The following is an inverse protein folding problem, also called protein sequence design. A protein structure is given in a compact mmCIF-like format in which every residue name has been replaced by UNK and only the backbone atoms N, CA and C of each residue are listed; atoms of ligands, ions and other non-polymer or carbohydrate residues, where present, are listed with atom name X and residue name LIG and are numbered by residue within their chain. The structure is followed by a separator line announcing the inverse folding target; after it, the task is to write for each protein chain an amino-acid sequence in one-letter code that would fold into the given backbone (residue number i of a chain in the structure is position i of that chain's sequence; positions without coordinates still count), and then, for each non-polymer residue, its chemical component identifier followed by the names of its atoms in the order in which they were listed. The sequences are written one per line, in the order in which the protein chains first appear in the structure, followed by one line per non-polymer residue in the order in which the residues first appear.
data_IF_655543758893
#
_entry.id   IF_655543758893
#
_cell.length_a   1.000
_cell.length_b   1.000
_cell.length_c   1.000
_cell.angle_alpha   90.00
_cell.angle_beta   90.00
_cell.angle_gamma   90.00
#
_symmetry.space_group_name_H-M   'P 1'
#
loop_
_entity.id
_entity.type
_entity.pdbx_description
1 polymer ?
#
# COMPACT_ATOMS: atom_id res chain seq x y z
N UNK A 1 -10.67 -13.82 22.07
CA UNK A 1 -9.80 -14.87 22.80
C UNK A 1 -8.65 -15.21 22.88
N UNK A 2 -7.86 -15.99 23.51
CA UNK A 2 -6.36 -16.28 23.33
C UNK A 2 -6.00 -18.04 23.44
N UNK A 3 -5.55 -18.59 22.41
CA UNK A 3 -5.27 -19.87 22.21
C UNK A 3 -3.80 -19.59 22.50
N UNK A 4 -3.42 -20.71 22.84
CA UNK A 4 -1.81 -21.82 22.77
C UNK A 4 -1.34 -21.91 21.63
N UNK A 5 -0.56 -20.70 21.35
CA UNK A 5 0.39 -21.09 20.25
C UNK A 5 1.60 -22.01 20.17
N UNK A 6 2.48 -22.08 21.25
CA UNK A 6 3.50 -23.18 21.95
C UNK A 6 3.37 -23.24 23.16
N UNK A 7 4.00 -24.61 23.53
CA UNK A 7 4.23 -25.28 25.35
C UNK A 7 5.26 -25.85 24.81
N UNK A 8 6.64 -25.55 25.72
CA UNK A 8 7.88 -25.82 25.72
C UNK A 8 8.06 -25.96 26.83
N UNK A 9 9.26 -27.23 27.32
CA UNK A 9 9.68 -27.29 28.50
C UNK A 9 11.05 -27.04 28.68
N UNK A 10 11.81 -26.46 28.97
CA UNK A 10 13.06 -25.61 28.77
C UNK A 10 13.93 -26.71 29.78
N UNK A 11 15.12 -26.76 28.70
CA UNK A 11 16.34 -27.76 28.83
C UNK A 11 17.07 -26.99 29.35
N UNK A 12 17.75 -26.61 30.53
CA UNK A 12 18.70 -25.42 30.81
C UNK A 12 19.56 -26.05 31.86
N UNK A 13 21.39 -26.16 31.66
CA UNK A 13 22.36 -25.88 32.31
C UNK A 13 22.54 -24.89 33.29
N UNK A 14 22.11 -23.77 32.75
CA UNK A 14 21.95 -22.61 33.98
C UNK A 14 20.89 -21.83 33.74
N UNK A 15 20.17 -21.17 34.94
CA UNK A 15 19.30 -20.29 35.21
C UNK A 15 19.91 -18.64 34.04
N UNK A 16 18.78 -18.01 33.19
CA UNK A 16 18.93 -17.18 32.78
C UNK A 16 17.63 -16.01 32.43
N UNK A 17 17.84 -15.10 32.21
CA UNK A 17 16.51 -14.50 31.63
C UNK A 17 15.69 -14.78 30.98
N UNK A 18 14.07 -15.06 31.04
CA UNK A 18 13.75 -15.47 29.87
C UNK A 18 13.41 -14.95 28.79
N UNK A 19 13.84 -14.04 28.76
CA UNK A 19 13.07 -12.92 27.24
C UNK A 19 14.60 -14.06 26.67
N UNK A 20 15.64 -13.92 26.93
CA UNK A 20 16.86 -14.78 26.34
C UNK A 20 16.53 -15.72 25.84
N UNK A 21 16.08 -16.92 26.53
CA UNK A 21 16.20 -18.21 26.85
C UNK A 21 15.44 -18.40 25.74
N UNK A 22 13.81 -17.41 25.45
CA UNK A 22 13.05 -17.97 24.46
C UNK A 22 13.30 -17.55 23.12
N UNK A 23 14.43 -16.23 23.07
CA UNK A 23 15.37 -15.74 21.97
C UNK A 23 15.95 -16.72 21.16
N UNK A 24 16.75 -18.03 22.10
CA UNK A 24 17.89 -18.54 21.55
C UNK A 24 16.56 -20.32 21.03
N UNK A 25 15.35 -20.33 21.80
CA UNK A 25 14.82 -21.86 21.61
C UNK A 25 14.19 -21.28 20.16
N UNK A 26 13.35 -20.40 20.27
CA UNK A 26 12.62 -19.98 18.88
C UNK A 26 13.01 -19.08 17.82
N UNK A 27 14.23 -18.97 17.64
CA UNK A 27 15.16 -18.47 16.58
C UNK A 27 14.55 -16.97 16.47
N UNK A 28 13.57 -16.45 17.51
CA UNK A 28 13.22 -15.22 17.00
C UNK A 28 13.79 -13.86 17.92
N UNK A 29 13.55 -12.71 17.63
CA UNK A 29 14.05 -11.32 18.05
C UNK A 29 13.49 -11.04 19.47
N UNK A 30 14.72 -10.26 20.18
CA UNK A 30 14.57 -10.45 21.80
C UNK A 30 13.08 -9.13 21.71
N UNK A 31 13.00 -8.71 20.78
CA UNK A 31 12.27 -7.44 21.43
C UNK A 31 10.80 -7.79 20.81
N UNK A 32 10.64 -9.06 19.77
CA UNK A 32 9.42 -10.14 19.95
C UNK A 32 9.21 -10.54 21.49
N UNK A 33 9.88 -11.20 21.77
CA UNK A 33 9.87 -11.87 23.20
C UNK A 33 9.19 -11.19 24.06
N UNK A 34 9.81 -9.67 24.14
CA UNK A 34 9.44 -8.55 25.07
C UNK A 34 8.07 -8.46 25.11
N UNK A 35 7.78 -8.34 23.73
CA UNK A 35 6.12 -7.94 23.56
C UNK A 35 5.27 -8.93 24.15
N UNK A 36 5.64 -10.13 23.34
CA UNK A 36 4.97 -10.82 23.93
C UNK A 36 4.59 -10.67 25.81
N UNK A 37 5.75 -10.42 26.26
CA UNK A 37 5.89 -10.49 28.20
C UNK A 37 4.98 -9.55 28.27
N UNK A 38 5.34 -8.34 27.52
CA UNK A 38 4.55 -7.13 28.03
C UNK A 38 2.82 -7.34 27.51
N UNK A 39 2.24 -7.82 26.82
CA UNK A 39 0.73 -8.19 26.43
C UNK A 39 0.43 -9.12 26.71
N UNK A 40 1.15 -10.34 27.89
CA UNK A 40 0.65 -10.96 29.02
C UNK A 40 0.21 -12.29 27.87
N UNK A 41 1.40 -12.49 27.12
CA UNK A 41 1.06 -13.80 26.30
C UNK A 41 1.84 -15.21 26.43
N UNK A 42 2.67 -14.97 27.57
CA UNK A 42 3.95 -15.97 27.81
C UNK A 42 3.48 -16.18 29.45
N UNK A 43 2.81 -17.43 29.48
CA UNK A 43 2.86 -18.20 30.98
C UNK A 43 4.06 -19.22 30.99
N UNK A 44 4.62 -19.07 32.84
CA UNK A 44 5.54 -20.30 32.98
C UNK A 44 5.04 -21.20 33.59
N UNK A 45 4.95 -22.16 34.10
CA UNK A 45 4.56 -23.14 34.75
C UNK A 45 2.38 -22.73 35.39
N UNK A 46 1.84 -22.03 34.27
CA UNK A 46 0.87 -21.64 34.46
C UNK A 46 0.17 -20.29 34.65
N UNK A 47 1.55 -19.36 34.90
CA UNK A 47 1.14 -18.25 35.69
C UNK A 47 1.89 -16.94 34.75
N UNK A 48 1.35 -15.62 34.64
CA UNK A 48 2.24 -15.41 33.86
C UNK A 48 3.30 -14.19 34.49
N UNK A 49 4.28 -13.80 33.62
CA UNK A 49 5.56 -13.67 33.99
C UNK A 49 5.99 -12.24 33.38
N UNK A 50 6.91 -11.68 34.13
CA UNK A 50 7.39 -10.51 33.73
C UNK A 50 9.13 -10.74 32.54
N UNK A 51 9.49 -9.93 32.00
CA UNK A 51 10.51 -10.10 31.36
C UNK A 51 11.75 -10.40 32.16
N UNK A 52 12.04 -10.17 33.24
CA UNK A 52 13.29 -9.94 34.15
C UNK A 52 12.60 -11.46 34.95
N UNK A 53 12.02 -12.28 34.76
CA UNK A 53 11.99 -13.50 35.57
C UNK A 53 13.17 -14.80 35.27
N UNK A 54 13.63 -15.31 35.57
CA UNK A 54 14.75 -16.17 35.66
C UNK A 54 13.97 -17.56 35.14
N UNK A 55 14.46 -18.02 33.92
CA UNK A 55 13.86 -19.18 33.64
C UNK A 55 15.10 -20.54 33.81
N UNK A 56 14.05 -21.05 34.99
CA UNK A 56 14.77 -22.58 35.48
C UNK A 56 14.96 -23.76 34.57
N UNK A 57 15.66 -24.94 35.06
CA UNK A 57 15.83 -26.08 33.95
C UNK A 57 14.23 -26.65 34.48
N UNK A 58 12.95 -27.28 33.68
CA UNK A 58 12.26 -27.61 33.68
C UNK A 58 11.18 -26.66 33.61
N UNK A 59 11.05 -25.57 33.14
CA UNK A 59 10.00 -24.76 33.44
C UNK A 59 9.19 -25.23 32.14
N UNK A 60 7.53 -24.86 32.55
CA UNK A 60 7.21 -25.09 30.56
C UNK A 60 6.22 -23.55 30.74
N UNK A 61 6.68 -23.45 29.71
CA UNK A 61 6.57 -22.46 28.94
C UNK A 61 5.32 -22.06 27.57
N UNK A 62 4.29 -21.53 28.44
CA UNK A 62 2.90 -21.61 27.35
C UNK A 62 3.55 -20.34 26.64
N UNK A 63 2.99 -19.73 25.54
CA UNK A 63 3.45 -19.34 24.14
C UNK A 63 1.80 -19.24 23.73
N UNK A 64 1.04 -17.97 24.65
CA UNK A 64 -0.50 -17.97 24.24
C UNK A 64 -0.38 -16.82 22.51
N UNK A 65 -0.96 -17.03 21.82
CA UNK A 65 -2.02 -16.00 20.75
C UNK A 65 -3.28 -15.39 21.04
N UNK A 66 -2.76 -13.91 20.99
CA UNK A 66 -4.61 -13.44 20.66
C UNK A 66 -5.33 -13.74 19.19
N UNK A 67 -6.37 -14.32 19.47
CA UNK A 67 -7.23 -14.89 18.17
C UNK A 67 -6.94 -12.94 17.65
N UNK A 68 -6.37 -12.79 16.56
CA UNK A 68 -7.20 -11.61 15.82
C UNK A 68 -8.57 -12.37 15.57
N UNK A 69 -8.90 -11.30 15.72
CA UNK A 69 -10.78 -10.80 15.08
C UNK A 69 -9.90 -11.33 13.65
N UNK A 70 -10.86 -12.38 12.81
CA UNK A 70 -10.88 -12.11 11.65
C UNK A 70 -11.81 -11.18 10.95
N UNK A 71 -11.37 -9.84 10.87
CA UNK A 71 -12.05 -8.40 10.46
C UNK A 71 -12.87 -9.38 9.16
N UNK A 72 -13.99 -9.61 9.41
CA UNK A 72 -14.65 -10.02 7.71
C UNK A 72 -15.34 -8.65 6.96
N UNK A 73 -14.66 -8.75 6.26
CA UNK A 73 -14.93 -7.75 5.66
C UNK A 73 -16.33 -7.66 5.08
N UNK A 74 -17.05 -6.95 5.15
CA UNK A 74 -18.67 -7.07 4.77
C UNK A 74 -18.61 -6.27 3.58
N UNK A 75 -19.53 -6.71 2.51
CA UNK A 75 -20.16 -6.37 1.73
C UNK A 75 -20.89 -5.10 2.09
N UNK A 76 -20.75 -3.86 1.24
CA UNK A 76 -21.06 -2.61 1.02
C UNK A 76 -21.56 -1.82 0.41
N UNK A 77 -22.70 -1.56 0.10
CA UNK A 77 -23.69 -1.45 -1.46
C UNK A 77 -23.10 0.81 -1.66
N UNK A 78 -21.76 0.59 -2.24
CA UNK A 78 -20.89 1.89 -2.77
C UNK A 78 -20.89 1.71 -4.02
N UNK A 79 -21.65 2.96 -4.56
CA UNK A 79 -21.30 3.25 -6.07
C UNK A 79 -19.99 2.86 -6.40
N UNK A 80 -19.87 2.12 -7.60
CA UNK A 80 -18.20 1.79 -8.71
C UNK A 80 -18.39 2.08 -9.83
N UNK A 81 -17.66 3.39 -10.28
CA UNK A 81 -17.54 3.33 -11.64
C UNK A 81 -16.75 2.32 -12.03
N UNK A 82 -17.31 1.39 -12.97
CA UNK A 82 -16.82 0.36 -13.94
C UNK A 82 -16.57 0.90 -14.84
N UNK A 83 -15.23 0.92 -15.48
CA UNK A 83 -14.83 1.33 -16.95
C UNK A 83 -15.17 -0.07 -17.56
N UNK A 84 -14.79 -1.15 -17.38
CA UNK A 84 -15.06 -2.27 -17.99
C UNK A 84 -14.82 -3.92 -16.98
N UNK A 85 -15.75 -4.40 -17.51
CA UNK A 85 -16.49 -5.89 -16.87
C UNK A 85 -16.48 -6.69 -17.63
N UNK A 86 -15.91 -8.00 -17.28
CA UNK A 86 -16.12 -9.46 -18.22
C UNK A 86 -16.39 -10.59 -16.44
N UNK A 87 -16.17 -12.32 -17.34
CA UNK A 87 -16.72 -13.33 -16.56
C UNK A 87 -15.07 -13.05 -15.46
N UNK A 88 -14.32 -12.80 -15.73
CA UNK A 88 -12.96 -12.95 -15.10
C UNK A 88 -12.18 -12.32 -14.56
N UNK A 89 -12.79 -10.80 -14.80
CA UNK A 89 -11.63 -8.96 -14.07
C UNK A 89 -13.02 -7.99 -14.05
N UNK A 90 -12.46 -7.31 -13.46
CA UNK A 90 -13.08 -5.68 -13.59
C UNK A 90 -12.18 -4.59 -13.76
N UNK A 91 -12.20 -3.60 -14.01
CA UNK A 91 -11.83 -2.58 -14.29
C UNK A 91 -11.99 -1.22 -13.76
N UNK A 92 -11.86 -0.51 -12.89
CA UNK A 92 -12.65 0.63 -11.69
C UNK A 92 -11.84 1.81 -12.09
N UNK A 93 -12.78 2.69 -12.45
CA UNK A 93 -11.96 3.99 -12.13
C UNK A 93 -12.21 4.54 -10.15
N UNK A 94 -11.23 4.53 -9.57
CA UNK A 94 -11.35 4.95 -8.15
C UNK A 94 -11.30 6.21 -7.54
N UNK A 95 -12.30 6.88 -7.52
CA UNK A 95 -12.73 8.61 -6.69
C UNK A 95 -11.38 8.69 -5.63
N UNK A 96 -10.91 9.86 -5.63
CA UNK A 96 -9.59 10.07 -4.66
C UNK A 96 -10.42 9.95 -3.01
N UNK A 97 -10.18 10.31 -1.90
CA UNK A 97 -10.49 9.74 -0.83
C UNK A 97 -11.17 8.39 -0.29
N UNK A 98 -11.22 7.47 -1.29
CA UNK A 98 -11.48 6.28 -1.32
C UNK A 98 -10.40 5.02 -0.75
N UNK A 99 -10.51 4.48 0.09
CA UNK A 99 -9.21 3.66 0.26
C UNK A 99 -9.72 2.08 0.11
N UNK A 100 -8.63 1.67 -0.64
CA UNK A 100 -8.48 0.60 -1.70
C UNK A 100 -9.05 -0.33 -0.62
N UNK A 101 -7.79 -1.25 0.47
CA UNK A 101 -8.59 -2.24 1.41
C UNK A 101 -8.92 -1.88 2.82
N UNK A 102 -9.02 -2.47 3.25
CA UNK A 102 -9.50 -2.14 4.74
C UNK A 102 -8.53 -2.49 5.72
N UNK A 103 -8.28 -1.66 6.69
CA UNK A 103 -7.05 -1.71 7.66
C UNK A 103 -7.14 -1.15 8.72
N UNK A 104 -6.34 -0.83 9.86
CA UNK A 104 -6.52 -0.94 10.81
C UNK A 104 -7.02 0.83 11.27
N UNK A 105 -7.86 1.04 11.95
CA UNK A 105 -8.89 2.29 11.66
C UNK A 105 -9.97 2.81 10.58
N UNK A 106 -9.68 1.88 9.38
CA UNK A 106 -10.76 1.53 7.97
C UNK A 106 -10.92 0.51 7.61
N UNK A 107 -12.63 -0.13 8.33
CA UNK A 107 -12.90 -1.30 8.20
C UNK A 107 -13.73 -1.27 7.43
N UNK A 108 -14.76 -0.54 6.72
CA UNK A 108 -15.94 0.16 6.36
C UNK A 108 -15.72 1.24 5.01
N UNK A 109 -16.49 1.27 3.84
CA UNK A 109 -16.45 2.25 3.07
C UNK A 109 -15.12 2.43 2.19
N UNK A 110 -14.73 1.08 1.79
CA UNK A 110 -13.43 1.17 0.85
C UNK A 110 -13.83 0.57 0.02
N UNK A 111 -12.65 0.43 -1.01
CA UNK A 111 -12.87 -0.06 -2.59
C UNK A 111 -13.58 -1.82 -2.04
N UNK A 112 -12.96 -2.67 -1.54
CA UNK A 112 -12.73 -3.64 -1.58
C UNK A 112 -14.18 -4.00 -0.96
N UNK A 113 -14.92 -3.31 -0.10
CA UNK A 113 -16.25 -3.65 0.95
C UNK A 113 -17.54 -3.07 -0.54
N UNK A 114 -17.39 -2.17 -1.73
CA UNK A 114 -17.91 -2.12 -2.61
C UNK A 114 -18.08 -3.12 -3.75
N UNK A 115 -16.79 -3.65 -3.91
CA UNK A 115 -16.41 -4.87 -4.56
C UNK A 115 -17.11 -6.39 -4.38
N UNK A 116 -17.29 -6.85 -2.60
CA UNK A 116 -17.37 -7.62 -2.30
C UNK A 116 -19.29 -7.77 -2.92
N UNK A 117 -20.00 -6.17 -2.62
CA UNK A 117 -21.41 -6.56 -3.04
C UNK A 117 -21.30 -6.62 -4.08
N UNK A 118 -20.70 -6.10 -5.24
CA UNK A 118 -20.60 -5.88 -6.41
C UNK A 118 -20.38 -7.47 -7.15
N UNK A 119 -20.01 -7.71 -6.78
CA UNK A 119 -19.41 -9.20 -7.18
C UNK A 119 -19.24 -10.53 -6.09
N UNK A 120 -20.15 -11.28 -6.87
CA UNK A 120 -20.01 -12.52 -5.39
C UNK A 120 -19.09 -13.30 -5.68
N UNK A 121 -18.12 -13.37 -6.59
CA UNK A 121 -16.77 -13.72 -7.17
C UNK A 121 -15.86 -12.85 -7.18
N UNK A 122 -14.75 -12.98 -6.21
CA UNK A 122 -13.26 -12.40 -6.22
C UNK A 122 -12.43 -12.91 -6.01
N UNK A 123 -11.04 -13.21 -6.44
CA UNK A 123 -9.63 -14.24 -6.05
C UNK A 123 -9.76 -14.20 -4.05
N UNK A 124 -9.48 -15.03 -4.10
CA UNK A 124 -8.60 -15.40 -2.75
C UNK A 124 -7.04 -15.15 -2.00
N UNK A 125 -6.79 -13.82 -2.47
CA UNK A 125 -5.38 -13.52 -2.67
C UNK A 125 -5.10 -13.68 -0.83
N UNK A 126 -5.08 -14.73 -0.59
CA UNK A 126 -4.07 -14.70 0.63
C UNK A 126 -2.78 -14.26 0.33
N UNK A 127 -2.05 -13.20 0.92
CA UNK A 127 -0.80 -13.32 1.32
C UNK A 127 -0.88 -14.07 2.93
N UNK A 128 -0.53 -15.02 3.76
CA UNK A 128 -1.03 -15.59 5.22
C UNK A 128 -1.02 -14.37 5.78
N UNK A 129 -1.26 -12.99 5.79
CA UNK A 129 -1.16 -12.07 6.95
C UNK A 129 -2.35 -11.31 6.72
N UNK A 130 -2.83 -11.28 5.18
CA UNK A 130 -4.13 -10.35 4.96
C UNK A 130 -4.66 -10.95 3.95
N UNK A 131 -5.58 -11.01 4.09
CA UNK A 131 -6.79 -11.30 2.93
C UNK A 131 -7.35 -9.93 2.18
N UNK A 132 -6.45 -9.91 0.59
CA UNK A 132 -7.22 -9.02 -0.50
C UNK A 132 -7.77 -9.40 -1.68
N UNK A 133 -9.57 -9.90 -1.51
CA UNK A 133 -10.03 -10.16 -1.97
C UNK A 133 -9.96 -9.39 -3.55
N UNK A 134 -9.91 -9.98 -4.57
CA UNK A 134 -9.31 -9.33 -6.27
C UNK A 134 -8.19 -8.47 -6.67
N UNK A 135 -7.70 -8.23 -5.03
CA UNK A 135 -6.62 -6.99 -5.47
C UNK A 135 -5.56 -7.26 -5.99
N UNK A 136 -5.33 -7.01 -7.53
CA UNK A 136 -3.42 -7.34 -7.75
C UNK A 136 -2.65 -6.15 -7.58
N UNK A 137 -3.00 -5.13 -7.11
CA UNK A 137 -2.48 -3.55 -6.88
C UNK A 137 -2.89 -2.71 -6.15
N UNK A 138 -3.00 -1.95 -6.34
CA UNK A 138 -3.37 -0.85 -5.22
C UNK A 138 -2.69 0.88 -5.60
N UNK A 139 -3.58 1.66 -5.40
CA UNK A 139 -3.54 3.20 -5.56
C UNK A 139 -3.45 3.51 -3.99
N UNK A 140 -3.31 4.80 -3.70
CA UNK A 140 -3.29 5.64 -2.31
C UNK A 140 -5.10 5.86 -2.33
N UNK A 141 -5.08 6.16 -1.07
CA UNK A 141 -6.54 6.49 -0.58
C UNK A 141 -7.03 7.90 -1.35
N UNK A 142 -5.88 9.11 -1.81
CA UNK A 142 -6.57 10.45 -1.90
C UNK A 142 -5.98 9.89 -3.36
N UNK A 143 -5.21 9.00 -4.36
CA UNK A 143 -5.28 8.57 -5.77
C UNK A 143 -6.24 8.52 -5.89
N UNK A 144 -6.90 9.09 -7.61
CA UNK A 144 -7.83 8.72 -8.22
C UNK A 144 -7.08 7.95 -9.35
N UNK A 145 -8.38 7.49 -10.59
CA UNK A 145 -8.06 6.01 -11.39
C UNK A 145 -8.09 5.08 -11.55
N UNK A 146 -7.74 4.56 -12.12
CA UNK A 146 -7.92 3.05 -12.76
C UNK A 146 -7.29 1.85 -12.00
N UNK A 147 -7.81 0.96 -11.56
CA UNK A 147 -7.14 -0.69 -11.20
C UNK A 147 -7.92 -1.45 -11.79
N UNK A 148 -7.23 -2.29 -11.85
CA UNK A 148 -7.49 -4.41 -12.15
C UNK A 148 -7.91 -5.02 -11.23
N UNK A 149 -8.66 -5.64 -10.91
CA UNK A 149 -9.38 -6.18 -10.15
C UNK A 149 -9.64 -7.55 -10.32
N UNK A 150 -8.86 -9.00 -9.98
CA UNK A 150 -9.28 -10.35 -10.51
C UNK A 150 -10.17 -10.59 -10.03
N UNK A 151 -11.39 -11.46 -10.20
CA UNK A 151 -12.53 -12.13 -10.01
C UNK A 151 -12.48 -13.77 -9.70
N UNK A 152 -11.10 -14.52 -9.95
CA UNK A 152 -10.82 -15.75 -9.89
C UNK A 152 -8.82 -15.72 -9.55
N UNK A 153 -8.62 -16.56 -8.95
CA UNK A 153 -6.93 -16.93 -8.54
C UNK A 153 -6.29 -16.94 -9.58
N UNK A 154 -6.55 -17.78 -10.83
CA UNK A 154 -5.57 -18.17 -12.04
C UNK A 154 -5.67 -16.86 -12.75
N UNK A 155 -6.58 -15.95 -12.71
CA UNK A 155 -6.53 -14.06 -13.19
C UNK A 155 -5.90 -13.70 -12.26
N UNK A 156 -6.11 -13.85 -11.22
CA UNK A 156 -5.13 -12.95 -9.95
C UNK A 156 -3.63 -13.12 -10.51
N UNK A 157 -3.26 -14.47 -10.06
CA UNK A 157 -1.49 -14.76 -10.89
C UNK A 157 -1.13 -14.34 -12.07
N UNK A 158 -2.05 -14.46 -13.21
CA UNK A 158 -1.69 -14.21 -14.45
C UNK A 158 -1.28 -12.71 -14.67
N UNK A 159 -2.37 -11.90 -13.61
CA UNK A 159 -2.04 -10.55 -13.57
C UNK A 159 -0.88 -9.37 -12.95
N UNK A 160 -0.87 -10.47 -11.61
CA UNK A 160 0.16 -10.40 -11.12
C UNK A 160 1.64 -10.64 -11.23
N UNK A 161 1.75 -11.88 -11.94
CA UNK A 161 2.88 -12.11 -13.21
C UNK A 161 3.28 -10.84 -14.03
N UNK A 162 2.37 -10.44 -15.16
CA UNK A 162 2.26 -9.27 -15.71
C UNK A 162 3.07 -8.36 -15.22
N UNK A 163 2.49 -7.69 -13.50
CA UNK A 163 3.09 -6.46 -13.21
C UNK A 163 5.15 -6.90 -12.66
N UNK A 164 5.09 -8.07 -12.23
CA UNK A 164 6.47 -8.29 -11.84
C UNK A 164 7.25 -8.51 -13.27
N UNK A 165 6.72 -8.79 -14.47
CA UNK A 165 7.52 -8.69 -15.70
C UNK A 165 7.24 -7.67 -16.32
N UNK A 166 6.97 -6.39 -15.79
CA UNK A 166 6.79 -5.00 -16.49
C UNK A 166 6.14 -4.85 -17.41
N UNK A 167 5.11 -6.10 -17.67
CA UNK A 167 3.94 -6.07 -18.85
C UNK A 167 2.43 -5.54 -19.07
N UNK A 168 2.57 -5.28 -17.60
CA UNK A 168 1.72 -4.32 -17.53
C UNK A 168 2.07 -2.69 -17.37
N UNK A 169 1.19 -2.06 -18.18
CA UNK A 169 1.84 -0.51 -18.23
C UNK A 169 0.81 0.60 -17.67
N UNK A 170 1.34 1.00 -16.72
CA UNK A 170 0.53 2.23 -15.58
C UNK A 170 1.12 3.43 -15.51
N UNK A 171 0.41 4.44 -16.19
CA UNK A 171 0.34 5.77 -16.73
C UNK A 171 -0.25 6.47 -15.26
N UNK A 172 0.22 7.50 -14.71
CA UNK A 172 -0.20 8.53 -14.49
C UNK A 172 0.16 9.68 -14.10
N UNK A 173 -0.87 10.59 -14.13
CA UNK A 173 -0.85 12.39 -14.11
C UNK A 173 -0.88 12.58 -12.75
N UNK A 174 0.40 13.72 -12.39
CA UNK A 174 0.30 14.30 -11.37
C UNK A 174 0.36 16.13 -11.62
N UNK A 175 0.04 17.14 -10.85
CA UNK A 175 -0.09 18.01 -10.55
C UNK A 175 1.16 18.63 -9.77
N UNK A 176 3.01 19.02 -10.17
CA UNK A 176 3.45 19.02 -9.06
C UNK A 176 4.36 20.44 -9.03
N UNK A 177 4.78 20.66 -7.74
CA UNK A 177 5.51 21.96 -7.84
C UNK A 177 6.78 22.33 -8.27
N UNK A 178 6.98 23.65 -9.19
CA UNK A 178 8.22 24.27 -9.94
C UNK A 178 8.25 23.61 -11.28
N UNK A 179 9.37 24.26 -11.84
CA UNK A 179 9.50 23.93 -13.19
C UNK A 179 10.68 22.84 -13.22
N UNK A 180 10.71 21.91 -14.20
CA UNK A 180 11.95 20.54 -14.82
C UNK A 180 12.70 21.58 -15.37
N UNK A 181 14.22 21.15 -15.24
CA UNK A 181 15.08 21.64 -16.59
C UNK A 181 15.15 20.90 -17.64
N UNK A 182 14.60 19.69 -17.68
CA UNK A 182 14.44 18.70 -18.46
C UNK A 182 12.86 18.16 -18.38
N UNK A 183 12.69 18.15 -20.00
CA UNK A 183 11.04 17.87 -20.34
C UNK A 183 10.51 16.42 -19.85
N UNK A 184 11.75 15.56 -19.76
CA UNK A 184 12.02 14.01 -20.08
C UNK A 184 12.81 13.38 -18.67
N UNK A 185 12.68 12.63 -17.82
CA UNK A 185 13.71 11.89 -16.63
C UNK A 185 13.16 10.52 -16.43
N UNK A 186 14.25 10.27 -15.44
CA UNK A 186 14.08 8.61 -14.73
C UNK A 186 14.44 8.58 -13.63
N UNK A 187 13.65 8.71 -12.04
CA UNK A 187 14.25 8.45 -11.29
C UNK A 187 14.26 7.11 -10.80
N UNK A 188 15.23 6.43 -10.65
CA UNK A 188 15.78 5.13 -10.03
C UNK A 188 16.38 5.38 -9.00
N UNK A 189 15.75 5.44 -8.08
CA UNK A 189 15.73 5.17 -6.30
C UNK A 189 15.36 4.40 -5.38
N UNK A 190 15.77 3.48 -5.01
CA UNK A 190 15.13 3.12 -4.03
C UNK A 190 14.31 3.59 -3.09
N UNK A 191 13.69 2.79 -2.37
CA UNK A 191 12.60 3.23 -1.18
C UNK A 191 12.50 2.20 -0.20
N UNK A 192 12.61 2.80 0.84
CA UNK A 192 12.50 2.26 2.60
C UNK A 192 11.32 2.47 2.96
N UNK A 193 10.71 2.30 4.36
CA UNK A 193 9.64 2.98 5.19
C UNK A 193 10.90 4.11 6.21
N UNK A 194 10.47 5.11 6.08
CA UNK A 194 11.25 5.94 7.04
C UNK A 194 11.29 5.85 8.62
N UNK A 195 12.14 5.57 8.68
CA UNK A 195 12.70 5.10 10.24
C UNK A 195 11.58 5.63 11.55
N UNK A 196 11.18 7.28 11.74
CA UNK A 196 10.37 7.58 12.50
C UNK A 196 8.82 8.19 12.24
N UNK A 197 8.63 8.23 10.73
CA UNK A 197 7.36 8.48 10.36
C UNK A 197 6.98 7.15 9.80
N UNK A 198 6.45 5.94 10.01
CA UNK A 198 6.24 4.96 9.73
C UNK A 198 5.11 5.06 8.04
N UNK A 199 4.18 5.98 8.20
CA UNK A 199 3.50 6.18 7.17
C UNK A 199 4.06 6.70 5.74
N UNK A 200 5.40 7.41 5.67
CA UNK A 200 5.85 7.67 4.79
C UNK A 200 7.24 6.79 4.24
N UNK A 201 7.23 7.28 3.11
CA UNK A 201 8.58 6.34 1.99
C UNK A 201 9.48 7.45 2.02
N UNK A 202 10.82 6.89 1.78
CA UNK A 202 11.98 7.65 1.52
C UNK A 202 12.81 7.21 0.34
N UNK A 203 13.27 7.92 -0.28
CA UNK A 203 14.60 7.13 -0.96
C UNK A 203 15.94 7.01 -0.20
N UNK A 204 16.12 6.00 -0.22
CA UNK A 204 17.61 5.39 1.14
C UNK A 204 18.09 4.02 0.12
N UNK A 205 19.46 4.53 0.32
CA UNK A 205 20.32 3.31 0.07
C UNK A 205 20.03 2.01 0.71
N UNK A 206 19.69 0.82 0.08
CA UNK A 206 19.48 -0.71 0.69
C UNK A 206 17.81 -0.49 0.65
N UNK A 207 17.39 0.00 0.12
CA UNK A 207 15.48 0.09 0.18
C UNK A 207 15.83 -0.55 -1.02
N UNK A 208 14.39 -0.86 -1.57
CA UNK A 208 13.70 -1.60 -2.67
C UNK A 208 13.28 -1.27 -3.66
N UNK A 209 13.95 -1.83 -4.48
CA UNK A 209 14.15 -1.21 -6.10
C UNK A 209 13.04 -0.27 -6.61
N UNK A 210 13.13 0.98 -7.56
CA UNK A 210 12.28 1.70 -7.75
C UNK A 210 12.40 2.40 -8.71
N UNK A 211 11.60 2.61 -9.96
CA UNK A 211 11.88 3.16 -11.36
C UNK A 211 10.04 4.23 -11.49
N UNK A 212 10.97 5.22 -11.55
CA UNK A 212 9.58 6.25 -12.37
C UNK A 212 10.56 6.91 -12.97
N UNK A 213 9.83 6.58 -14.93
CA UNK A 213 9.70 7.66 -15.60
C UNK A 213 8.61 8.80 -15.67
N UNK A 214 9.32 10.05 -15.87
CA UNK A 214 8.39 11.35 -16.09
C UNK A 214 8.51 11.84 -17.30
N UNK A 215 7.58 12.90 -17.89
CA UNK A 215 7.47 13.58 -18.84
C UNK A 215 6.50 14.74 -18.92
N UNK A 216 7.07 16.11 -18.75
CA UNK A 216 6.62 17.32 -18.21
C UNK A 216 5.38 17.56 -19.68
N UNK A 217 3.95 17.81 -19.02
CA UNK A 217 3.38 17.74 -20.26
C UNK A 217 3.19 18.78 -20.38
N UNK A 218 3.09 20.13 -19.49
CA UNK A 218 2.74 21.82 -19.30
C UNK A 218 3.73 22.08 -18.15
N UNK A 219 3.47 23.53 -18.51
CA UNK A 219 4.07 23.90 -17.15
C UNK A 219 3.53 25.53 -17.14
N UNK A 220 3.42 25.52 -15.96
CA UNK A 220 2.77 27.01 -15.95
C UNK A 220 2.31 27.74 -13.94
N UNK A 221 2.16 28.77 -13.93
CA UNK A 221 2.66 29.83 -12.80
C UNK A 221 4.05 28.85 -12.16
N UNK A 222 3.90 28.22 -10.80
CA UNK A 222 5.02 28.08 -10.20
C UNK A 222 5.00 26.56 -10.21
N UNK A 223 3.83 26.00 -11.37
CA UNK A 223 3.58 24.17 -11.22
C UNK A 223 3.86 23.28 -12.65
N UNK A 224 4.36 22.48 -12.59
CA UNK A 224 4.21 21.53 -14.05
C UNK A 224 3.17 20.26 -13.72
N UNK A 225 2.23 19.99 -14.70
CA UNK A 225 1.65 18.92 -15.46
C UNK A 225 2.27 17.74 -15.54
N UNK A 226 2.88 16.30 -15.12
CA UNK A 226 3.67 15.56 -15.58
C UNK A 226 2.98 13.96 -15.45
N UNK A 227 3.40 13.80 -16.70
CA UNK A 227 3.03 11.90 -16.88
C UNK A 227 4.03 11.48 -16.38
N UNK A 228 3.80 10.41 -15.37
CA UNK A 228 4.48 9.17 -15.28
C UNK A 228 4.42 7.74 -15.20
N UNK A 229 5.31 7.43 -15.66
CA UNK A 229 4.74 5.63 -15.68
C UNK A 229 6.02 4.87 -14.94
N UNK A 230 5.50 3.93 -14.70
CA UNK A 230 5.89 2.90 -13.52
C UNK A 230 6.32 1.59 -14.24
N UNK A 231 8.14 1.36 -13.66
CA UNK A 231 8.21 -0.17 -13.95
C UNK A 231 7.83 -0.90 -12.88
N UNK A 232 7.96 -0.69 -11.55
CA UNK A 232 7.52 -0.78 -10.36
C UNK A 232 6.55 -0.63 -9.18
N UNK A 233 6.11 -1.03 -8.46
CA UNK A 233 4.94 -0.47 -8.00
C UNK A 233 4.96 -0.26 -6.16
N UNK A 234 6.07 0.24 -6.31
CA UNK A 234 6.45 0.61 -4.62
C UNK A 234 4.92 1.50 -3.78
N UNK A 235 4.89 1.30 -2.71
CA UNK A 235 3.97 2.16 -1.77
C UNK A 235 3.89 3.54 -2.11
N UNK A 236 3.80 4.57 -2.37
CA UNK A 236 3.62 5.75 -2.11
C UNK A 236 5.16 6.11 -3.12
N UNK A 237 5.13 5.43 -4.32
CA UNK A 237 6.65 5.52 -5.06
C UNK A 237 6.74 6.69 -5.34
N UNK A 238 5.36 7.30 -6.65
CA UNK A 238 5.80 8.65 -7.21
C UNK A 238 6.19 9.72 -6.43
N UNK A 239 4.92 9.85 -5.48
CA UNK A 239 4.92 10.42 -4.53
C UNK A 239 6.26 10.89 -3.32
N UNK A 240 6.66 9.92 -2.89
CA UNK A 240 8.38 9.73 -2.60
C UNK A 240 9.52 10.21 -3.88
N UNK A 241 8.97 10.05 -5.02
CA UNK A 241 10.26 10.27 -5.99
C UNK A 241 10.42 11.46 -6.41
N UNK A 242 9.04 11.92 -6.16
CA UNK A 242 9.04 13.45 -7.00
C UNK A 242 9.17 14.72 -5.41
N UNK A 243 9.11 13.87 -4.49
CA UNK A 243 9.73 14.64 -3.36
C UNK A 243 11.13 14.94 -3.66
N UNK A 244 11.68 13.55 -3.50
CA UNK A 244 13.39 13.57 -3.93
C UNK A 244 14.26 14.38 -5.10
N UNK A 245 13.19 14.71 -5.87
CA UNK A 245 13.97 15.47 -6.78
C UNK A 245 13.68 16.84 -6.94
N UNK A 246 12.80 16.88 -5.45
CA UNK A 246 12.23 18.75 -5.00
C UNK A 246 11.30 19.50 -6.16
N UNK A 247 9.96 18.13 -6.41
CA UNK A 247 9.13 18.24 -6.97
C UNK A 247 7.54 17.63 -6.53
N UNK A 248 7.44 18.10 -5.14
CA UNK A 248 6.40 17.32 -4.62
C UNK A 248 4.86 17.53 -5.39
N UNK A 249 4.50 16.34 -5.21
CA UNK A 249 3.01 16.84 -5.75
C UNK A 249 2.00 17.76 -4.84
N UNK A 250 1.19 18.82 -5.43
CA UNK A 250 0.58 19.92 -5.06
C UNK A 250 -0.69 18.87 -4.07
N UNK A 251 -1.11 19.26 -2.74
CA UNK A 251 -2.03 19.17 -2.26
C UNK A 251 -1.41 17.84 -1.25
N UNK A 252 -0.34 16.88 -2.05
CA UNK A 252 -0.02 15.58 -0.91
C UNK A 252 0.37 16.32 0.78
N UNK A 253 -0.39 15.82 1.81
CA UNK A 253 -0.40 16.14 3.03
C UNK A 253 0.85 15.56 3.41
N UNK A 254 1.60 14.57 3.04
CA UNK A 254 2.63 13.77 3.49
C UNK A 254 3.91 13.70 3.25
N UNK A 255 3.90 14.51 1.76
CA UNK A 255 5.37 14.65 0.86
C UNK A 255 5.76 16.01 0.74
N UNK A 256 4.32 16.81 1.12
CA UNK A 256 4.34 18.15 0.74
C UNK A 256 3.35 19.12 1.87
N UNK A 257 3.51 18.93 3.10
CA UNK A 257 3.12 18.98 4.23
C UNK A 257 2.97 21.10 4.95
N UNK A 258 4.04 21.42 3.82
CA UNK A 258 4.53 23.07 3.94
C UNK A 258 3.76 23.84 2.73
N UNK A 259 3.25 22.84 1.83
CA UNK A 259 2.94 23.51 0.08
C UNK A 259 2.11 24.64 0.86
N UNK A 260 1.59 25.24 0.10
CA UNK A 260 -0.20 25.84 -0.21
C UNK A 260 -1.20 24.86 -0.45
N UNK A 261 -2.19 24.90 0.75
CA UNK A 261 -3.50 24.03 0.29
C UNK A 261 -3.74 24.55 -1.00
N UNK A 262 -4.16 23.82 -2.03
CA UNK A 262 -4.30 24.48 -3.04
C UNK A 262 -6.21 24.36 -3.22
N UNK A 263 -6.73 23.05 -2.29
CA UNK A 263 -7.96 22.75 -2.41
C UNK A 263 -8.55 21.62 -1.03
N UNK A 264 -9.64 21.10 -1.15
CA UNK A 264 -10.08 20.06 -0.22
C UNK A 264 -9.67 18.67 -1.34
N UNK A 265 -9.57 18.44 -2.49
CA UNK A 265 -9.31 17.39 -3.03
C UNK A 265 -7.42 16.89 -2.51
N UNK A 266 -7.27 15.97 -2.09
CA UNK A 266 -6.05 15.19 -1.92
C UNK A 266 -4.98 15.35 -2.72
N UNK A 267 -4.31 14.47 -3.01
CA UNK A 267 -2.85 15.09 -4.01
C UNK A 267 -3.44 14.71 -5.40
N UNK A 268 -2.96 15.53 -5.66
CA UNK A 268 -3.17 15.81 -7.43
C UNK A 268 -1.88 14.79 -8.00
N UNK A 269 -2.58 13.27 -8.03
CA UNK A 269 -2.14 12.25 -8.48
C UNK A 269 -3.25 11.30 -9.29
N UNK A 270 -3.61 11.19 -10.54
CA UNK A 270 -4.68 10.26 -11.29
C UNK A 270 -3.88 9.16 -12.00
N UNK A 271 -4.36 8.13 -11.90
CA UNK A 271 -4.05 6.40 -12.44
C UNK A 271 -4.49 7.17 -13.48
N UNK A 272 -4.16 7.28 -14.62
CA UNK A 272 -4.71 7.86 -16.06
C UNK A 272 -4.78 6.73 -16.55
N UNK A 273 -4.01 6.20 -17.23
CA UNK A 273 -3.85 4.57 -18.17
C UNK A 273 -3.17 3.50 -17.91
N UNK A 274 -4.00 2.44 -17.98
CA UNK A 274 -3.83 0.89 -17.81
C UNK A 274 -4.11 0.31 -18.71
N UNK A 275 -2.73 -0.86 -18.95
CA UNK A 275 -3.07 -0.88 -20.43
C UNK A 275 -1.99 -2.98 -19.92
N UNK A 276 -2.49 -3.87 -20.01
CA UNK A 276 -2.18 -5.45 -19.90
C UNK A 276 -2.18 -6.63 -20.76
N UNK A 277 -2.66 -7.71 -21.50
CA UNK A 277 -2.77 -8.46 -21.74
C UNK A 277 -3.87 -9.39 -20.78
N UNK A 278 -5.22 -9.58 -21.32
CA UNK A 278 -6.20 -9.72 -20.87
C UNK A 278 -5.36 -11.94 -20.20
N UNK A 279 -5.92 -12.47 -18.91
CA UNK A 279 -5.51 -13.00 -18.70
C UNK A 279 -5.81 -14.83 -19.97
N UNK A 280 -6.84 -14.90 -20.28
CA UNK A 280 -7.76 -15.94 -20.90
C UNK A 280 -8.16 -15.50 -22.18
N UNK A 281 -8.21 -14.28 -23.12
CA UNK A 281 -8.20 -14.49 -24.28
C UNK A 281 -6.98 -14.16 -25.15
N UNK A 282 -5.92 -13.32 -24.41
CA UNK A 282 -4.58 -13.28 -24.84
C UNK A 282 -4.69 -11.54 -25.60
N UNK A 283 -5.81 -11.14 -25.55
CA UNK A 283 -6.01 -9.61 -26.27
C UNK A 283 -5.14 -8.60 -25.51
N UNK A 284 -4.47 -7.54 -25.93
CA UNK A 284 -4.20 -6.33 -25.76
C UNK A 284 -5.38 -4.95 -24.91
N UNK A 285 -5.75 -5.34 -23.59
CA UNK A 285 -6.84 -4.48 -23.37
C UNK A 285 -6.06 -3.00 -22.63
N UNK A 286 -6.51 -1.90 -22.87
CA UNK A 286 -5.92 -0.42 -22.92
C UNK A 286 -7.27 0.28 -22.31
N UNK A 287 -6.79 0.91 -21.17
CA UNK A 287 -8.14 1.77 -20.58
C UNK A 287 -7.27 3.48 -20.24
N UNK A 288 -8.30 3.95 -20.17
CA UNK A 288 -8.10 5.68 -20.31
C UNK A 288 -8.98 6.67 -19.50
N UNK A 289 -8.98 7.28 -18.47
CA UNK A 289 -10.04 7.73 -18.10
C UNK A 289 -9.66 9.75 -17.81
N UNK A 290 -10.11 10.02 -17.80
CA UNK A 290 -9.82 11.49 -17.44
C UNK A 290 -9.62 11.94 -16.01
N UNK A 291 -8.58 12.70 -15.78
CA UNK A 291 -8.55 13.13 -14.34
C UNK A 291 -10.00 13.97 -13.47
N UNK A 292 -10.26 14.06 -12.09
CA UNK A 292 -11.47 14.70 -11.79
C UNK A 292 -10.78 16.26 -12.08
N UNK A 293 -12.44 16.75 -11.93
CA UNK A 293 -12.22 18.40 -12.81
C UNK A 293 -11.46 19.16 -11.89
N UNK A 294 -10.63 18.51 -10.78
CA UNK A 294 -10.28 19.39 -9.86
C UNK A 294 -9.00 19.66 -10.71
N UNK A 295 -8.48 18.95 -11.08
CA UNK A 295 -7.54 19.20 -12.21
C UNK A 295 -7.68 20.44 -13.02
N UNK A 296 -8.35 20.41 -13.77
CA UNK A 296 -8.68 21.26 -14.65
C UNK A 296 -8.52 22.97 -14.07
N UNK A 297 -9.85 22.67 -13.01
CA UNK A 297 -10.04 23.96 -11.88
C UNK A 297 -9.43 24.38 -11.94
N UNK A 298 -7.75 23.56 -11.21
CA UNK A 298 -6.70 23.84 -10.39
C UNK A 298 -5.58 24.67 -11.89
N UNK A 299 -5.77 24.19 -13.22
CA UNK A 299 -4.77 24.26 -13.91
C UNK A 299 -4.96 25.80 -14.60
N UNK A 300 -6.89 25.67 -14.43
CA UNK A 300 -7.14 27.14 -15.36
C UNK A 300 -7.09 28.13 -14.26
N UNK A 301 -7.01 28.41 -12.87
CA UNK A 301 -7.12 29.35 -12.17
C UNK A 301 -5.61 29.59 -12.14
N UNK A 302 -4.55 28.75 -12.08
CA UNK A 302 -2.80 29.16 -11.96
C UNK A 302 -2.46 29.38 -13.46
N UNK A 303 -3.18 29.15 -14.33
CA UNK A 303 -2.78 29.36 -16.03
C UNK A 303 -3.24 31.09 -16.16
N UNK A 304 -4.38 31.28 -15.42
CA UNK A 304 -4.94 32.48 -15.93
C UNK A 304 -4.07 33.76 -15.04
N UNK A 305 -3.68 33.44 -14.05
CA UNK A 305 -2.65 34.61 -13.03
C UNK A 305 -1.37 34.88 -13.88
N UNK A 306 -1.16 34.59 -15.37
CA UNK A 306 -0.10 35.11 -16.14
C UNK A 306 -0.68 36.07 -16.99
N UNK A 307 -1.69 36.75 -17.02
CA UNK A 307 -2.74 37.57 -18.01
C UNK A 307 -2.36 39.19 -17.18
N UNK A 308 -1.94 39.37 -15.91
CA UNK A 308 -1.71 40.73 -15.85
C UNK A 308 -0.10 41.26 -15.80
#
# INVERSE_FOLDING_TARGET
MTTVYKELTLNLEKSDRLDKVLTAELGISRSTVQSWLKADLVKVNGEFVKSNYKAQNGDVVTILKKEEEQVTIQPENIPLDIVYEDDVLIVVNKPSGMVVHPSKGHYSGTLVNALLYHSNSLSDSTSEEIYRPGLVHRIDKDTSGLLVIAKNNDVHQKLAQQIAENKMNRKYIAIVDGHFAHETGVIDAPLSRHQTNRLKRVVEKGGKSAITHFEVLDSFSDYSLVSCRLETGRTHQIRAHMEFIKHPIVNDPLYHPKGKKASEFGQYLHARTLSFTHPISGETLAFQVEPPKEFDDFIRVNKGSLAD
#
